data_IF_797096569191
#
_entry.id   IF_797096569191
#
_cell.length_a   1.000
_cell.length_b   1.000
_cell.length_c   1.000
_cell.angle_alpha   90.00
_cell.angle_beta   90.00
_cell.angle_gamma   90.00
#
_symmetry.space_group_name_H-M   'P 1'
#
loop_
_entity.id
_entity.type
_entity.pdbx_description
1 polymer ?
#
# COMPACT_ATOMS: atom_id res chain seq x y z
N UNK A 1 -16.22 -6.15 1.30
CA UNK A 1 -14.87 -5.38 1.68
C UNK A 1 -14.12 -5.38 0.68
N UNK A 2 -13.51 -3.78 0.07
CA UNK A 2 -13.00 -3.54 -1.24
C UNK A 2 -11.62 -4.03 -1.11
N UNK A 3 -11.06 -3.86 -2.56
CA UNK A 3 -9.44 -4.62 -2.49
C UNK A 3 -8.68 -3.51 -1.63
N UNK A 4 -9.14 -2.03 -1.76
CA UNK A 4 -8.08 -1.19 -1.10
C UNK A 4 -8.53 -0.88 0.69
N UNK A 5 -9.57 -1.87 0.80
CA UNK A 5 -10.15 -1.77 2.28
C UNK A 5 -9.08 -2.43 2.75
N UNK A 6 -8.92 -4.12 2.18
CA UNK A 6 -8.40 -5.29 2.44
C UNK A 6 -6.29 -5.10 2.89
N UNK A 7 -6.00 -4.03 1.92
CA UNK A 7 -4.61 -4.17 1.83
C UNK A 7 -4.59 -3.20 2.58
N UNK A 8 -5.16 -1.57 2.96
CA UNK A 8 -5.03 -1.20 4.12
C UNK A 8 -4.87 -0.96 5.05
N UNK A 9 -5.99 -2.22 5.55
CA UNK A 9 -5.82 -2.96 6.93
C UNK A 9 -4.04 -3.68 7.01
N UNK A 10 -3.74 -4.49 6.18
CA UNK A 10 -2.92 -5.72 5.63
C UNK A 10 -1.94 -4.76 5.85
N UNK A 11 -1.30 -3.38 5.25
CA UNK A 11 0.02 -2.77 5.30
C UNK A 11 0.04 -1.96 6.70
N UNK A 12 -1.43 -1.46 7.23
CA UNK A 12 -1.14 -1.10 8.51
C UNK A 12 -0.98 -1.78 9.49
N UNK A 13 -1.61 -3.02 9.54
CA UNK A 13 -0.77 -4.12 10.63
C UNK A 13 0.33 -4.45 10.73
N UNK A 14 0.95 -5.03 9.31
CA UNK A 14 2.74 -4.86 9.25
C UNK A 14 3.22 -3.62 9.46
N UNK A 15 3.00 -2.82 9.35
CA UNK A 15 3.73 -1.67 10.08
C UNK A 15 3.34 -1.61 11.42
N UNK A 16 2.71 -2.08 12.38
CA UNK A 16 2.53 -1.68 13.54
C UNK A 16 1.49 -0.67 14.18
N UNK A 17 0.68 0.00 13.17
CA UNK A 17 0.46 1.41 13.24
C UNK A 17 -1.05 1.24 13.51
N UNK A 18 -1.18 1.75 14.99
CA UNK A 18 -3.03 2.32 14.78
C UNK A 18 -3.50 3.09 13.79
N UNK A 19 -5.05 3.11 13.34
CA UNK A 19 -5.53 4.07 13.02
C UNK A 19 -5.23 5.41 12.88
N UNK A 20 -5.44 5.57 14.18
CA UNK A 20 -4.82 6.71 14.43
C UNK A 20 -3.82 7.30 14.15
N UNK A 21 -2.67 6.46 14.35
CA UNK A 21 -1.68 7.23 13.90
C UNK A 21 -1.18 7.14 13.10
N UNK A 22 -1.86 5.88 11.71
CA UNK A 22 -1.92 5.75 10.23
C UNK A 22 -2.04 7.08 9.88
N UNK A 23 -3.50 8.01 10.36
CA UNK A 23 -4.75 8.91 10.00
C UNK A 23 -3.30 10.27 10.18
N UNK A 24 -2.36 10.36 11.65
CA UNK A 24 -2.16 11.45 11.33
C UNK A 24 -0.81 11.19 10.24
N UNK A 25 0.29 10.15 10.17
CA UNK A 25 1.22 10.27 9.36
C UNK A 25 0.45 10.38 8.16
N UNK A 26 -0.93 10.20 7.59
CA UNK A 26 -1.14 10.55 6.27
C UNK A 26 -1.58 12.16 5.86
N UNK A 27 -1.30 12.84 7.75
CA UNK A 27 -1.65 14.18 7.18
C UNK A 27 -3.19 14.49 7.76
N UNK A 28 -3.62 13.68 8.19
CA UNK A 28 -5.36 13.86 8.52
C UNK A 28 -5.28 14.56 9.93
N UNK A 29 -6.16 15.92 10.06
CA UNK A 29 -6.07 15.86 11.41
C UNK A 29 -6.45 14.97 12.78
N UNK A 30 -5.61 15.06 14.16
CA UNK A 30 -5.76 14.36 15.12
C UNK A 30 -6.98 13.69 15.15
N UNK A 31 -8.13 14.57 15.37
CA UNK A 31 -9.20 14.76 16.48
C UNK A 31 -10.08 13.43 15.12
N UNK A 32 -9.68 13.41 13.84
CA UNK A 32 -10.67 12.95 12.90
C UNK A 32 -10.01 11.45 12.20
N UNK A 33 -8.78 11.44 12.82
CA UNK A 33 -7.57 10.72 11.74
C UNK A 33 -7.90 8.85 12.25
N UNK A 34 -8.31 8.67 13.33
CA UNK A 34 -9.50 7.26 13.52
C UNK A 34 -10.56 6.94 12.48
N UNK A 35 -11.40 7.91 13.02
CA UNK A 35 -12.55 7.89 12.43
C UNK A 35 -12.54 7.82 10.93
N UNK A 36 -11.81 8.68 10.02
CA UNK A 36 -11.43 8.19 8.56
C UNK A 36 -10.86 6.98 8.38
N UNK A 37 -10.02 6.69 8.97
CA UNK A 37 -8.97 5.26 8.70
C UNK A 37 -9.87 3.99 9.15
N UNK A 38 -10.69 3.66 10.26
CA UNK A 38 -11.62 3.13 10.03
C UNK A 38 -12.59 2.91 9.23
N UNK A 39 -12.85 4.48 8.98
CA UNK A 39 -14.53 4.35 7.70
C UNK A 39 -13.86 3.53 6.50
N UNK A 40 -12.48 3.90 5.80
CA UNK A 40 -11.74 3.20 4.70
C UNK A 40 -11.21 1.95 5.26
N UNK A 41 -11.14 1.51 6.04
CA UNK A 41 -10.98 -0.10 6.21
C UNK A 41 -12.36 -1.04 6.70
N UNK A 42 -13.39 -0.15 6.71
CA UNK A 42 -14.55 -0.90 6.51
C UNK A 42 -14.99 -1.09 5.20
N UNK A 43 -14.60 -0.12 4.33
CA UNK A 43 -15.01 0.16 3.20
C UNK A 43 -15.99 0.67 2.79
N UNK A 44 -16.84 1.91 4.02
CA UNK A 44 -17.89 2.67 4.08
C UNK A 44 -17.43 4.18 3.16
N UNK A 45 -15.87 4.80 3.24
CA UNK A 45 -15.73 5.54 2.13
C UNK A 45 -14.64 5.11 1.40
N UNK A 46 -14.32 5.53 0.25
CA UNK A 46 -12.94 5.29 -0.79
C UNK A 46 -11.92 6.86 -0.35
N UNK A 47 -10.54 6.42 0.24
CA UNK A 47 -10.18 7.81 -0.24
C UNK A 47 -10.10 8.14 -1.59
N UNK A 48 -9.88 9.38 -1.93
CA UNK A 48 -9.51 10.09 -2.72
C UNK A 48 -8.21 10.22 -3.39
N UNK A 49 -7.63 9.83 -4.87
CA UNK A 49 -5.64 9.52 -4.78
C UNK A 49 -4.96 9.88 -3.94
N UNK A 50 -5.34 11.51 -3.84
CA UNK A 50 -4.29 12.11 -3.04
C UNK A 50 -3.78 11.79 -1.36
N UNK A 51 -5.11 10.90 -0.82
CA UNK A 51 -5.30 10.99 0.45
C UNK A 51 -4.73 9.33 0.19
N UNK A 52 -4.68 8.22 -0.70
CA UNK A 52 -3.99 6.81 -1.26
C UNK A 52 -2.21 7.04 -1.27
N UNK A 53 -1.75 8.41 -2.16
CA UNK A 53 -0.34 8.58 -2.37
C UNK A 53 0.00 8.72 -0.46
N UNK A 54 -0.83 9.99 0.35
CA UNK A 54 -0.15 9.98 1.42
C UNK A 54 -0.24 8.89 2.59
N UNK A 55 -1.29 8.14 2.43
CA UNK A 55 -0.77 6.50 3.28
C UNK A 55 -0.08 5.84 2.53
N UNK A 56 0.16 5.88 1.34
CA UNK A 56 1.47 4.78 0.68
C UNK A 56 2.31 5.41 1.21
N UNK A 57 2.99 6.78 1.49
CA UNK A 57 4.31 7.13 1.83
C UNK A 57 4.36 7.01 3.24
N UNK A 58 3.24 7.19 4.16
CA UNK A 58 3.45 7.09 5.51
C UNK A 58 3.68 5.68 6.09
N UNK A 59 3.11 4.36 4.79
CA UNK A 59 2.91 3.22 5.07
C UNK A 59 4.35 2.13 4.22
N UNK A 60 5.48 3.01 3.90
CA UNK A 60 6.25 2.89 2.79
C UNK A 60 5.52 1.33 1.47
N UNK A 61 4.85 1.69 0.95
CA UNK A 61 4.08 0.46 0.08
C UNK A 61 4.07 1.52 -1.68
N UNK A 62 4.30 0.97 -2.52
CA UNK A 62 3.44 1.64 -3.89
C UNK A 62 2.08 1.88 -3.63
N UNK A 63 1.47 2.89 -4.61
CA UNK A 63 -0.15 3.39 -4.10
C UNK A 63 -0.60 2.43 -5.11
N UNK A 64 0.33 1.46 -6.34
CA UNK A 64 -0.44 0.47 -6.66
C UNK A 64 -0.95 -0.88 -6.21
N UNK A 65 -0.53 -0.95 -4.53
CA UNK A 65 -1.12 -1.76 -4.05
C UNK A 65 -2.37 -1.90 -3.45
N UNK A 66 -2.67 -0.50 -3.11
CA UNK A 66 -3.77 -0.75 -2.21
C UNK A 66 -5.06 -1.13 -3.59
N UNK A 67 -4.98 -1.49 -4.58
CA UNK A 67 -5.33 -1.78 -6.37
C UNK A 67 -5.42 -3.37 -6.72
N UNK A 68 -4.23 -3.89 -5.68
CA UNK A 68 -3.77 -4.89 -6.58
C UNK A 68 -5.22 -6.15 -5.39
N UNK A 69 -5.60 -7.30 -5.98
CA UNK A 69 -6.31 -7.90 -5.43
C UNK A 69 -5.78 -9.68 -5.31
N UNK A 70 -4.86 -9.81 -6.15
CA UNK A 70 -3.70 -10.67 -5.90
C UNK A 70 -2.81 -10.60 -5.08
N UNK A 71 -2.86 -11.28 -3.81
CA UNK A 71 -1.97 -10.92 -2.69
C UNK A 71 -0.50 -11.54 -3.33
N UNK A 72 0.08 -12.26 -4.27
CA UNK A 72 1.18 -12.34 -4.96
C UNK A 72 1.85 -11.21 -5.71
N UNK A 73 1.00 -10.75 -6.39
CA UNK A 73 1.32 -9.29 -7.22
C UNK A 73 1.44 -7.88 -5.79
N UNK A 74 0.39 -8.10 -5.29
CA UNK A 74 0.27 -6.75 -4.37
C UNK A 74 1.67 -7.24 -3.48
N UNK A 75 2.53 -8.42 -3.51
CA UNK A 75 3.92 -8.40 -2.61
C UNK A 75 5.04 -7.67 -3.11
N UNK A 76 4.76 -8.15 -4.80
CA UNK A 76 5.51 -7.85 -5.99
C UNK A 76 6.13 -6.67 -5.82
N UNK A 77 4.69 -5.80 -5.70
CA UNK A 77 5.01 -4.17 -5.94
C UNK A 77 5.63 -3.91 -4.75
N UNK A 78 5.25 -4.55 -3.42
CA UNK A 78 6.00 -3.34 -1.98
C UNK A 78 7.01 -4.13 -2.26
N UNK A 79 7.60 -5.17 -2.58
CA UNK A 79 9.08 -5.62 -2.75
C UNK A 79 10.13 -5.09 -4.05
N UNK A 80 9.27 -4.97 -4.62
CA UNK A 80 10.13 -3.82 -6.29
C UNK A 80 10.31 -2.57 -5.48
N UNK A 81 9.09 -2.24 -4.98
CA UNK A 81 8.83 -0.65 -4.71
C UNK A 81 10.45 -0.54 -3.46
N UNK A 82 10.66 -1.22 -3.05
CA UNK A 82 11.61 -1.17 -1.55
C UNK A 82 13.16 -1.49 -2.13
N UNK A 83 13.16 -2.40 -3.29
CA UNK A 83 14.60 -2.68 -3.81
C UNK A 83 15.62 -1.29 -4.25
N UNK A 84 16.67 -1.30 -4.03
CA UNK A 84 17.43 -0.38 -4.76
C UNK A 84 17.23 -0.28 -6.31
N UNK A 85 18.02 0.82 -7.06
CA UNK A 85 17.97 1.00 -8.33
C UNK A 85 18.48 -0.21 -9.35
N UNK A 86 19.55 -0.83 -9.06
CA UNK A 86 20.64 -1.73 -9.10
C UNK A 86 20.31 -3.05 -8.94
N UNK A 87 19.10 -3.24 -7.82
CA UNK A 87 18.39 -4.37 -7.75
C UNK A 87 17.15 -4.77 -8.82
N UNK A 88 16.33 -4.21 -9.10
CA UNK A 88 15.22 -3.50 -9.64
C UNK A 88 15.25 -4.14 -10.99
N UNK A 89 16.54 -3.90 -11.64
CA UNK A 89 17.25 -3.96 -13.36
C UNK A 89 17.13 -5.74 -12.76
N UNK A 90 18.09 -6.40 -11.73
CA UNK A 90 18.42 -7.84 -11.91
C UNK A 90 16.63 -8.04 -11.78
N UNK A 91 16.13 -7.83 -11.02
CA UNK A 91 14.66 -9.04 -10.74
C UNK A 91 13.93 -8.76 -12.17
N UNK A 92 13.77 -7.25 -12.72
CA UNK A 92 13.36 -7.57 -14.04
C UNK A 92 13.86 -8.66 -15.05
N UNK A 93 15.13 -8.48 -14.86
CA UNK A 93 15.57 -9.72 -16.12
C UNK A 93 15.81 -11.08 -15.60
N UNK A 94 15.42 -11.10 -14.20
CA UNK A 94 15.17 -12.67 -13.69
C UNK A 94 13.69 -13.31 -14.17
N UNK A 95 13.10 -11.93 -13.84
CA UNK A 95 11.26 -12.40 -14.12
C UNK A 95 11.12 -12.45 -15.55
N UNK A 96 11.82 -12.04 -16.82
CA UNK A 96 11.66 -11.54 -18.10
C UNK A 96 12.12 -13.16 -18.30
N UNK A 97 13.31 -13.48 -17.83
CA UNK A 97 14.00 -14.75 -18.44
C UNK A 97 13.24 -16.06 -17.61
N UNK A 98 12.64 -16.06 -16.76
CA UNK A 98 11.20 -17.10 -16.22
C UNK A 98 10.50 -17.23 -17.11
N UNK A 99 9.66 -16.21 -17.71
CA UNK A 99 8.32 -16.09 -18.56
C UNK A 99 9.00 -16.17 -20.21
N UNK A 100 10.77 -16.11 -20.70
CA UNK A 100 10.52 -16.25 -21.95
C UNK A 100 10.37 -15.00 -22.75
N UNK A 101 10.60 -13.61 -21.91
CA UNK A 101 10.47 -12.33 -22.70
C UNK A 101 12.13 -12.14 -22.75
N UNK A 102 12.49 -11.68 -23.97
CA UNK A 102 13.67 -10.76 -24.10
C UNK A 102 13.79 -9.31 -23.66
#
# INVERSE_FOLDING_TARGET
MSVFSKRLKEARTRAGLSQERLGVLAGIDEMSSSARMNQYEKAKHEPDFTMVERIAKALNVPESYFYAADDEAAWLLVVFHRLPADARARVLQAARDVVGLE
#
